data_IF_505340333196
#
_entry.id   IF_505340333196
#
_cell.length_a   1.000
_cell.length_b   1.000
_cell.length_c   1.000
_cell.angle_alpha   90.00
_cell.angle_beta   90.00
_cell.angle_gamma   90.00
#
_symmetry.space_group_name_H-M   'P 1'
#
loop_
_entity.id
_entity.type
_entity.pdbx_description
1 polymer ?
#
# COMPACT_ATOMS: atom_id res chain seq x y z
N UNK A 1 -3.51 -43.63 7.49
CA UNK A 1 -3.76 -42.19 7.46
C UNK A 1 -3.03 -40.96 7.38
N UNK A 2 -2.04 -40.63 6.55
CA UNK A 2 -0.87 -39.38 6.33
C UNK A 2 -1.55 -38.28 5.84
N UNK A 3 -1.82 -37.03 6.40
CA UNK A 3 -1.81 -35.83 6.02
C UNK A 3 -0.67 -35.06 5.22
N UNK A 4 -1.41 -34.61 4.44
CA UNK A 4 -0.27 -33.79 3.08
C UNK A 4 0.65 -32.21 4.08
N UNK A 5 1.90 -32.61 4.39
CA UNK A 5 2.22 -31.37 5.00
C UNK A 5 3.17 -30.70 3.81
N UNK A 6 3.20 -29.19 3.63
CA UNK A 6 3.77 -28.52 3.33
C UNK A 6 4.89 -27.54 3.50
N UNK A 7 5.34 -26.55 2.67
CA UNK A 7 6.92 -25.59 4.07
C UNK A 7 5.46 -24.64 4.23
N UNK A 8 5.89 -23.82 5.03
CA UNK A 8 5.35 -22.54 5.22
C UNK A 8 5.79 -21.52 4.59
N UNK A 9 6.95 -21.69 4.32
CA UNK A 9 7.40 -20.49 3.23
C UNK A 9 6.98 -20.50 2.09
N UNK A 10 6.28 -21.97 1.24
CA UNK A 10 5.90 -21.87 0.21
C UNK A 10 4.34 -21.49 0.57
N UNK A 11 3.61 -22.10 1.36
CA UNK A 11 1.87 -21.59 1.71
C UNK A 11 2.43 -19.69 1.68
N UNK A 12 3.34 -19.01 2.44
CA UNK A 12 3.52 -17.85 2.07
C UNK A 12 3.82 -17.02 0.89
N UNK A 13 4.41 -17.72 0.02
CA UNK A 13 4.64 -17.58 -1.58
C UNK A 13 3.61 -18.23 -2.49
N UNK A 14 2.27 -18.76 -2.35
CA UNK A 14 1.57 -19.37 -3.06
C UNK A 14 0.89 -18.43 -3.48
N UNK A 15 0.40 -17.16 -3.17
CA UNK A 15 0.08 -15.93 -3.55
C UNK A 15 0.47 -15.12 -5.14
N UNK A 16 1.97 -15.41 -5.07
CA UNK A 16 2.84 -14.49 -6.07
C UNK A 16 2.36 -16.23 -6.86
N UNK A 17 2.13 -16.02 -8.71
CA UNK A 17 2.11 -16.41 -9.81
C UNK A 17 3.69 -16.72 -9.79
N UNK A 18 4.06 -18.43 -9.62
CA UNK A 18 5.73 -18.57 -9.48
C UNK A 18 5.82 -19.49 -11.32
N UNK A 19 6.96 -18.92 -11.61
CA UNK A 19 7.58 -19.31 -13.44
C UNK A 19 7.09 -20.89 -13.32
N UNK A 20 7.65 -21.16 -11.99
CA UNK A 20 7.09 -23.02 -12.61
C UNK A 20 5.80 -23.28 -10.75
N UNK A 21 4.82 -23.82 -11.24
CA UNK A 21 3.49 -24.02 -10.54
C UNK A 21 3.50 -25.55 -9.50
N UNK A 22 4.91 -25.42 -8.96
CA UNK A 22 5.12 -27.04 -8.33
C UNK A 22 5.45 -26.14 -6.65
N UNK A 23 4.27 -26.75 -5.84
CA UNK A 23 4.43 -26.85 -4.61
C UNK A 23 4.53 -28.18 -4.10
N UNK A 24 6.13 -28.06 -3.23
CA UNK A 24 6.43 -29.31 -3.05
C UNK A 24 5.30 -29.56 -1.32
N UNK A 25 5.42 -31.20 -1.46
CA UNK A 25 4.30 -32.03 -0.49
C UNK A 25 4.78 -33.11 -0.13
N UNK A 26 4.93 -33.29 1.46
CA UNK A 26 5.38 -34.61 1.83
C UNK A 26 3.83 -35.39 2.53
N UNK A 27 3.84 -36.57 2.58
CA UNK A 27 2.76 -37.58 3.44
C UNK A 27 3.59 -37.84 4.64
N UNK A 28 3.21 -37.42 5.54
CA UNK A 28 3.64 -37.53 7.01
C UNK A 28 2.66 -38.58 8.01
N UNK A 29 3.65 -39.23 8.51
CA UNK A 29 3.05 -40.17 9.66
C UNK A 29 2.89 -39.12 11.04
N UNK A 30 1.94 -39.86 11.91
CA UNK A 30 1.69 -39.33 13.04
C UNK A 30 3.41 -39.10 13.88
N UNK A 31 3.93 -38.21 14.34
CA UNK A 31 5.17 -37.80 14.96
C UNK A 31 6.64 -38.00 14.42
N UNK A 32 6.17 -37.80 13.04
CA UNK A 32 7.54 -37.78 12.48
C UNK A 32 7.09 -36.55 11.13
N UNK A 33 6.58 -35.17 11.65
CA UNK A 33 6.14 -34.07 11.19
C UNK A 33 7.53 -33.08 10.85
N UNK A 34 8.25 -32.71 11.38
CA UNK A 34 9.54 -31.89 11.69
C UNK A 34 10.20 -32.88 10.74
N UNK A 35 10.99 -34.35 11.15
CA UNK A 35 12.06 -34.54 9.94
C UNK A 35 11.68 -34.65 9.08
N UNK A 36 10.13 -34.98 8.55
CA UNK A 36 9.75 -34.63 6.66
C UNK A 36 9.99 -33.50 6.31
N UNK A 37 9.68 -32.48 7.06
CA UNK A 37 9.65 -31.36 6.37
C UNK A 37 11.40 -30.60 6.64
N UNK A 38 11.80 -30.77 7.39
CA UNK A 38 12.98 -30.88 7.42
C UNK A 38 13.80 -31.24 6.15
N UNK A 39 13.58 -32.71 5.70
CA UNK A 39 14.17 -33.49 4.32
C UNK A 39 13.44 -32.97 3.16
N UNK A 40 12.09 -31.70 3.23
CA UNK A 40 11.64 -31.43 2.08
C UNK A 40 12.30 -29.59 2.10
N UNK A 41 12.36 -29.38 3.02
CA UNK A 41 13.30 -28.44 3.15
C UNK A 41 14.80 -28.27 2.32
N UNK A 42 15.41 -29.08 2.99
CA UNK A 42 16.58 -29.57 2.28
C UNK A 42 16.79 -30.07 0.56
N UNK A 43 15.58 -30.53 0.24
CA UNK A 43 15.35 -31.05 -1.18
C UNK A 43 14.76 -29.55 -1.59
N UNK A 44 14.18 -29.02 -1.62
CA UNK A 44 13.57 -28.06 -2.18
C UNK A 44 14.84 -26.74 -2.35
N UNK A 45 15.70 -26.47 -1.36
CA UNK A 45 17.07 -25.52 -1.18
C UNK A 45 18.09 -26.27 -2.47
N UNK A 46 18.19 -27.44 -2.43
CA UNK A 46 19.29 -28.16 -4.07
C UNK A 46 18.12 -28.28 -5.09
N UNK A 47 17.43 -27.95 -5.01
CA UNK A 47 16.46 -27.48 -6.33
C UNK A 47 17.09 -26.33 -7.23
N UNK A 48 16.42 -25.30 -5.95
CA UNK A 48 17.01 -23.56 -6.25
C UNK A 48 18.57 -23.84 -6.69
N UNK A 49 19.79 -24.29 -5.45
CA UNK A 49 20.82 -24.20 -5.78
C UNK A 49 20.97 -24.91 -7.45
N UNK A 50 20.37 -25.88 -7.85
CA UNK A 50 20.77 -26.61 -8.99
C UNK A 50 20.20 -25.65 -10.19
N UNK A 51 18.73 -24.67 -9.93
CA UNK A 51 18.39 -23.54 -11.04
C UNK A 51 19.29 -22.51 -10.60
N UNK A 52 20.02 -22.56 -10.03
CA UNK A 52 20.91 -21.32 -9.72
C UNK A 52 22.16 -21.59 -10.34
N UNK A 53 22.88 -22.48 -10.28
CA UNK A 53 24.19 -23.07 -10.90
C UNK A 53 23.68 -23.02 -12.42
N UNK A 54 22.55 -23.52 -12.85
CA UNK A 54 22.21 -23.39 -14.55
C UNK A 54 22.29 -21.89 -14.98
N UNK A 55 22.08 -20.88 -14.31
CA UNK A 55 21.64 -19.73 -14.37
C UNK A 55 22.79 -18.85 -14.49
N UNK A 56 24.39 -18.89 -14.45
CA UNK A 56 24.93 -18.29 -13.77
C UNK A 56 24.91 -16.81 -13.23
N UNK A 57 23.99 -16.88 -12.72
CA UNK A 57 23.22 -15.28 -12.06
C UNK A 57 23.14 -15.31 -10.91
N UNK A 58 24.15 -15.41 -10.09
CA UNK A 58 24.04 -16.00 -8.46
C UNK A 58 23.49 -14.58 -7.59
N UNK A 59 22.66 -14.45 -7.29
CA UNK A 59 22.32 -13.40 -6.53
C UNK A 59 22.90 -13.09 -5.06
N UNK A 60 24.61 -13.50 -4.66
CA UNK A 60 25.07 -13.85 -4.03
C UNK A 60 26.54 -13.35 -4.21
N UNK A 61 27.30 -12.72 -3.43
CA UNK A 61 28.96 -13.22 -3.44
C UNK A 61 29.38 -13.28 -2.08
N UNK A 62 30.44 -14.32 -1.88
CA UNK A 62 31.23 -14.75 -0.79
C UNK A 62 32.35 -13.54 -0.86
N UNK A 63 32.24 -13.09 1.04
CA UNK A 63 32.72 -12.01 1.52
C UNK A 63 33.96 -12.37 1.82
N UNK A 64 35.05 -13.23 1.54
CA UNK A 64 36.26 -13.61 2.57
C UNK A 64 36.56 -12.88 3.56
N UNK A 65 36.14 -11.72 3.83
CA UNK A 65 36.70 -10.90 4.88
C UNK A 65 35.69 -11.02 6.29
N UNK A 66 34.63 -11.00 5.89
CA UNK A 66 33.34 -11.16 6.66
C UNK A 66 32.98 -12.97 6.66
N UNK A 67 33.58 -13.70 5.94
CA UNK A 67 33.04 -14.93 5.97
C UNK A 67 31.51 -15.49 5.47
N UNK A 68 30.84 -14.08 5.12
CA UNK A 68 29.52 -14.55 4.74
C UNK A 68 28.85 -13.98 3.71
N UNK A 69 27.53 -14.88 2.93
CA UNK A 69 27.70 -14.46 1.58
C UNK A 69 26.48 -13.22 1.85
N UNK A 70 27.48 -12.10 0.82
CA UNK A 70 25.91 -10.69 0.87
C UNK A 70 25.32 -11.11 -0.54
N UNK A 71 24.44 -10.41 -0.62
CA UNK A 71 23.47 -10.06 -2.04
C UNK A 71 24.53 -9.27 -3.15
N UNK A 72 24.53 -10.01 -4.36
CA UNK A 72 24.99 -9.62 -5.32
C UNK A 72 23.86 -8.35 -5.69
N UNK A 73 23.71 -7.24 -5.18
CA UNK A 73 22.88 -6.31 -5.50
C UNK A 73 23.55 -5.94 -6.87
N UNK A 74 22.65 -6.57 -8.08
CA UNK A 74 22.89 -6.51 -9.07
C UNK A 74 22.17 -4.71 -9.06
N UNK A 75 23.06 -3.64 -8.99
CA UNK A 75 23.73 -2.79 -9.62
C UNK A 75 24.62 -3.60 -10.90
N UNK A 76 24.13 -4.76 -11.74
CA UNK A 76 24.06 -4.29 -12.44
C UNK A 76 23.85 -3.07 -13.16
N UNK A 77 24.14 -1.70 -13.03
CA UNK A 77 24.00 -0.84 -13.78
C UNK A 77 23.34 -1.21 -15.26
N UNK A 78 21.97 -0.97 -15.36
CA UNK A 78 21.26 -1.11 -16.40
C UNK A 78 22.63 0.19 -16.96
N UNK A 79 23.26 -0.54 -17.45
CA UNK A 79 24.77 0.39 -18.11
C UNK A 79 24.10 0.77 -19.36
N UNK A 80 23.13 0.13 -19.99
CA UNK A 80 22.06 0.31 -21.35
C UNK A 80 20.93 0.60 -20.74
N UNK A 81 21.09 1.43 -19.97
CA UNK A 81 19.58 2.82 -20.07
C UNK A 81 18.88 2.54 -20.87
N UNK A 82 17.63 2.63 -20.94
CA UNK A 82 16.74 2.95 -22.29
C UNK A 82 17.38 4.32 -22.63
N UNK A 83 17.90 5.07 -22.13
CA UNK A 83 18.58 6.08 -22.23
C UNK A 83 19.41 6.09 -23.46
N UNK A 84 20.29 5.31 -23.29
CA UNK A 84 21.16 4.93 -24.01
C UNK A 84 21.16 4.36 -25.73
N UNK A 85 20.33 3.02 -25.29
CA UNK A 85 19.64 2.51 -26.49
C UNK A 85 18.75 3.69 -27.32
N UNK A 86 18.09 4.91 -26.84
CA UNK A 86 17.24 6.10 -27.38
C UNK A 86 18.01 6.49 -27.48
N UNK A 87 19.40 7.34 -26.72
CA UNK A 87 20.25 8.19 -27.47
C UNK A 87 20.90 7.68 -28.38
N UNK A 88 21.50 6.34 -28.40
CA UNK A 88 22.03 5.32 -29.48
C UNK A 88 20.96 5.78 -31.14
N UNK A 89 19.72 5.25 -30.52
CA UNK A 89 18.64 5.53 -31.74
C UNK A 89 17.83 7.03 -31.78
N UNK A 90 18.42 7.75 -31.21
CA UNK A 90 17.84 8.86 -31.23
C UNK A 90 18.81 10.05 -31.88
N UNK A 91 20.35 9.48 -31.90
CA UNK A 91 21.88 10.35 -32.89
C UNK A 91 21.36 9.62 -34.03
N UNK A 92 21.40 8.12 -34.21
CA UNK A 92 20.80 7.67 -35.65
C UNK A 92 19.86 8.45 -36.45
N UNK A 93 18.76 8.98 -35.24
CA UNK A 93 17.50 9.45 -35.94
C UNK A 93 17.94 11.13 -36.17
N UNK A 94 18.73 11.51 -35.69
CA UNK A 94 18.96 12.85 -35.65
C UNK A 94 20.13 13.26 -36.85
N UNK A 95 21.06 11.95 -36.98
CA UNK A 95 21.80 12.14 -38.58
C UNK A 95 21.07 11.46 -39.66
N UNK A 96 20.44 11.05 -39.64
CA UNK A 96 19.29 10.59 -40.70
C UNK A 96 18.01 11.74 -40.85
N UNK A 97 18.08 12.75 -39.92
CA UNK A 97 17.33 14.01 -40.15
C UNK A 97 17.98 15.37 -40.50
N UNK A 98 18.96 15.60 -40.13
CA UNK A 98 20.11 16.46 -40.39
C UNK A 98 20.56 16.54 -42.13
N UNK A 99 20.67 14.86 -42.22
CA UNK A 99 21.37 14.63 -43.69
C UNK A 99 20.13 15.08 -45.02
N UNK A 100 18.69 15.27 -44.12
CA UNK A 100 17.59 16.04 -45.24
C UNK A 100 17.30 17.42 -44.99
N UNK A 101 17.71 17.67 -43.58
CA UNK A 101 17.77 19.34 -43.54
C UNK A 101 18.63 20.24 -44.45
N UNK A 102 19.64 19.41 -44.55
CA UNK A 102 20.87 20.36 -45.45
C UNK A 102 20.60 20.20 -47.09
N UNK A 103 19.88 19.57 -47.39
CA UNK A 103 19.33 19.25 -48.37
C UNK A 103 18.30 19.75 -49.42
N UNK A 104 17.69 20.36 -48.58
CA UNK A 104 16.23 21.40 -49.15
C UNK A 104 16.42 23.07 -49.26
N UNK A 105 17.62 22.74 -50.90
CA UNK A 105 17.59 24.61 -51.31
C UNK A 105 16.34 25.02 -51.51
N UNK A 106 15.71 26.06 -50.98
CA UNK A 106 15.02 26.99 -51.38
C UNK A 106 14.89 27.38 -52.71
N UNK A 107 14.37 26.92 -54.07
CA UNK A 107 14.42 27.58 -54.72
C UNK A 107 13.31 28.12 -54.70
N UNK A 108 12.93 29.81 -54.27
CA UNK A 108 11.73 30.44 -54.65
C UNK A 108 11.29 30.31 -55.85
N UNK A 109 10.87 29.12 -56.02
CA UNK A 109 9.79 29.59 -57.93
C UNK A 109 8.41 29.72 -57.24
N UNK A 110 7.74 30.51 -57.12
CA UNK A 110 6.50 31.46 -57.28
C UNK A 110 5.79 30.53 -58.43
N UNK A 111 5.20 29.09 -57.95
CA UNK A 111 4.20 28.93 -58.58
C UNK A 111 3.56 27.83 -58.34
N UNK A 112 1.84 27.69 -57.56
CA UNK A 112 1.44 26.53 -57.87
C UNK A 112 1.13 24.99 -56.74
N UNK A 113 0.78 25.31 -55.97
CA UNK A 113 -0.48 24.60 -55.64
C UNK A 113 -0.72 25.25 -53.65
N UNK A 114 -2.32 25.16 -53.46
CA UNK A 114 -3.10 25.80 -52.51
C UNK A 114 -3.33 24.41 -51.21
N UNK A 115 -3.25 23.33 -52.25
CA UNK A 115 -3.61 22.13 -51.14
C UNK A 115 -2.33 21.63 -50.85
N UNK A 116 -0.67 21.71 -50.83
CA UNK A 116 0.14 21.29 -50.28
C UNK A 116 0.58 22.46 -49.10
N UNK A 117 0.18 23.60 -49.30
CA UNK A 117 0.47 24.12 -48.31
C UNK A 117 -0.28 24.30 -47.10
N UNK A 118 -1.68 24.05 -47.05
CA UNK A 118 -2.41 23.43 -46.16
C UNK A 118 -2.12 21.87 -45.47
N UNK A 119 -1.97 21.21 -46.04
CA UNK A 119 -1.24 19.85 -45.10
C UNK A 119 -0.05 19.88 -44.68
N UNK A 120 0.54 21.06 -45.58
CA UNK A 120 2.27 21.55 -44.46
C UNK A 120 1.76 22.07 -43.31
N UNK A 121 0.94 23.17 -43.01
CA UNK A 121 0.20 24.17 -42.08
C UNK A 121 -0.40 22.61 -40.92
N UNK A 122 -0.71 22.02 -41.44
CA UNK A 122 -1.70 20.66 -40.69
C UNK A 122 -0.59 19.78 -39.95
N UNK A 123 0.24 19.70 -40.68
CA UNK A 123 1.39 18.62 -40.07
C UNK A 123 2.44 19.66 -39.43
N UNK A 124 2.57 20.82 -39.46
CA UNK A 124 3.09 21.35 -38.33
C UNK A 124 2.45 21.70 -36.92
N UNK A 125 0.66 21.76 -36.77
CA UNK A 125 0.54 21.39 -35.56
C UNK A 125 0.19 20.77 -34.93
N UNK A 126 0.30 19.26 -35.59
CA UNK A 126 0.67 18.08 -35.21
C UNK A 126 1.58 17.81 -34.77
N UNK A 127 3.20 18.22 -34.90
CA UNK A 127 4.28 18.16 -34.46
C UNK A 127 4.29 19.06 -33.06
N UNK A 128 3.42 20.30 -33.14
CA UNK A 128 3.33 21.08 -31.79
C UNK A 128 2.80 20.58 -30.84
N UNK A 129 1.88 19.90 -31.43
CA UNK A 129 0.70 19.39 -30.54
C UNK A 129 1.34 17.92 -29.39
N UNK A 130 2.21 16.91 -30.60
CA UNK A 130 3.00 16.38 -30.06
C UNK A 130 4.22 16.48 -29.30
N UNK A 131 4.59 17.90 -29.19
CA UNK A 131 5.83 17.71 -28.48
C UNK A 131 5.61 18.16 -27.06
N UNK A 132 4.21 18.81 -27.34
CA UNK A 132 3.56 19.17 -25.82
C UNK A 132 3.08 18.33 -25.08
N UNK A 133 3.06 16.93 -25.61
CA UNK A 133 2.48 15.54 -25.06
C UNK A 133 3.78 15.11 -24.39
N UNK A 134 4.64 14.77 -25.21
CA UNK A 134 6.05 14.23 -25.05
C UNK A 134 6.58 15.01 -23.61
N UNK A 135 6.42 16.47 -24.10
CA UNK A 135 7.08 17.49 -22.84
C UNK A 135 6.38 17.08 -21.14
N UNK A 136 4.91 16.95 -21.49
CA UNK A 136 4.19 16.86 -20.30
C UNK A 136 4.37 15.30 -19.66
N UNK A 137 4.78 14.29 -20.70
CA UNK A 137 5.01 12.83 -20.01
C UNK A 137 6.60 12.77 -19.48
N UNK A 138 7.81 13.53 -19.94
CA UNK A 138 8.97 13.80 -19.50
C UNK A 138 8.72 14.68 -17.97
N UNK A 139 7.74 15.53 -17.76
CA UNK A 139 7.77 16.44 -16.62
C UNK A 139 7.13 15.41 -15.66
N UNK A 140 6.03 14.60 -16.01
CA UNK A 140 5.51 13.06 -14.88
C UNK A 140 6.74 12.48 -15.06
N UNK A 141 7.60 12.22 -15.48
CA UNK A 141 8.32 11.05 -15.60
C UNK A 141 9.59 11.25 -14.75
N UNK A 142 9.78 12.85 -14.47
CA UNK A 142 10.73 13.23 -13.97
C UNK A 142 10.63 13.52 -12.29
N UNK A 143 8.86 13.83 -12.16
CA UNK A 143 8.21 13.86 -10.84
C UNK A 143 8.53 12.77 -10.35
N UNK A 144 8.11 11.64 -10.79
CA UNK A 144 7.88 10.36 -10.33
C UNK A 144 9.63 9.76 -10.10
N UNK A 145 10.43 10.09 -10.79
CA UNK A 145 11.67 9.45 -10.53
C UNK A 145 12.13 10.45 -9.53
N UNK A 146 12.10 11.78 -8.78
CA UNK A 146 12.79 12.38 -8.00
C UNK A 146 12.26 12.17 -6.70
N UNK A 147 10.65 11.51 -6.47
CA UNK A 147 9.91 10.86 -5.68
C UNK A 147 10.52 9.57 -5.10
N UNK A 148 11.20 8.91 -6.43
CA UNK A 148 11.63 7.22 -6.53
C UNK A 148 13.44 7.52 -5.59
N UNK A 149 13.73 8.40 -5.69
CA UNK A 149 15.55 9.22 -5.55
C UNK A 149 15.30 9.68 -4.61
N UNK A 150 14.33 10.33 -3.72
CA UNK A 150 13.93 10.54 -2.27
C UNK A 150 14.03 9.34 -1.26
N UNK A 151 12.66 8.66 -1.70
CA UNK A 151 12.49 7.62 -1.17
C UNK A 151 13.71 6.85 -0.52
N UNK A 152 14.51 6.51 -1.77
CA UNK A 152 16.13 6.06 -1.97
C UNK A 152 16.77 6.21 -0.87
N UNK A 153 16.82 7.86 -0.53
CA UNK A 153 18.09 8.82 -0.04
C UNK A 153 17.71 8.77 1.68
N UNK A 154 16.24 8.46 1.64
CA UNK A 154 16.12 8.45 2.77
C UNK A 154 16.06 7.02 3.87
N UNK A 155 16.23 6.41 3.13
CA UNK A 155 17.10 4.86 3.37
C UNK A 155 15.29 3.87 4.10
N UNK A 156 15.60 2.34 4.11
CA UNK A 156 14.38 1.48 4.18
C UNK A 156 13.54 2.26 5.30
N UNK A 157 12.69 2.73 5.13
CA UNK A 157 11.10 2.91 6.71
C UNK A 157 11.18 1.48 7.15
N UNK A 158 11.39 0.68 8.35
CA UNK A 158 11.52 -0.54 8.95
C UNK A 158 10.16 0.18 10.36
N UNK A 159 9.05 -0.20 9.69
CA UNK A 159 7.76 -0.38 11.12
C UNK A 159 7.67 -1.25 12.29
N UNK A 160 7.82 -0.38 13.45
CA UNK A 160 7.68 -1.02 14.54
C UNK A 160 6.44 -0.42 15.06
N UNK A 161 5.47 -1.55 14.72
CA UNK A 161 4.06 -1.57 15.43
C UNK A 161 3.67 -2.00 17.10
N UNK A 162 3.65 -0.60 17.66
CA UNK A 162 3.40 -0.92 19.22
C UNK A 162 1.93 -0.36 19.53
N UNK A 163 0.66 -1.21 19.24
CA UNK A 163 -0.85 -0.61 19.62
C UNK A 163 -0.82 0.17 20.54
N UNK A 164 -0.89 1.43 21.04
CA UNK A 164 -1.46 2.12 21.88
C UNK A 164 -3.44 2.58 22.07
N UNK A 165 -3.39 3.28 20.35
CA UNK A 165 -4.41 3.85 19.99
C UNK A 165 -5.18 2.87 18.88
N UNK A 166 -6.13 2.50 18.91
CA UNK A 166 -7.30 1.62 17.61
C UNK A 166 -8.32 2.95 17.59
N UNK A 167 -8.41 2.65 16.10
CA UNK A 167 -9.27 3.91 15.17
C UNK A 167 -10.02 2.38 14.39
N UNK A 168 -11.56 2.38 14.82
CA UNK A 168 -12.15 1.62 14.11
C UNK A 168 -13.23 1.84 13.13
N UNK A 169 -13.51 1.38 11.88
CA UNK A 169 -14.17 1.39 10.91
C UNK A 169 -16.08 1.14 11.67
N UNK A 170 -16.90 1.94 10.57
CA UNK A 170 -18.08 1.57 11.06
C UNK A 170 -18.42 -0.11 11.17
N UNK A 171 -18.05 -0.93 9.93
CA UNK A 171 -18.13 -2.20 9.99
C UNK A 171 -17.85 -3.06 11.05
N UNK A 172 -17.01 -2.59 11.85
CA UNK A 172 -16.48 -3.30 13.01
C UNK A 172 -17.16 -3.03 14.34
N UNK A 173 -18.02 -2.03 14.34
CA UNK A 173 -19.05 -2.21 15.52
C UNK A 173 -20.51 -2.68 14.49
N UNK A 174 -20.67 -2.54 13.25
CA UNK A 174 -22.26 -3.62 12.74
C UNK A 174 -21.86 -5.09 12.94
N UNK A 175 -20.65 -5.72 12.49
CA UNK A 175 -20.48 -7.16 12.39
C UNK A 175 -19.70 -7.49 13.81
N UNK A 176 -19.11 -6.77 14.82
CA UNK A 176 -18.29 -7.14 15.48
C UNK A 176 -18.34 -6.55 16.99
N UNK A 177 -19.75 -6.21 17.33
CA UNK A 177 -20.02 -5.07 18.49
C UNK A 177 -19.55 -5.70 19.44
N UNK A 178 -19.09 -7.14 20.25
CA UNK A 178 -18.75 -8.11 21.30
C UNK A 178 -17.34 -7.57 21.45
N UNK A 179 -16.67 -7.94 20.32
CA UNK A 179 -15.22 -7.85 20.49
C UNK A 179 -14.46 -6.57 20.39
N UNK A 180 -15.56 -5.59 20.15
CA UNK A 180 -15.60 -3.96 20.32
C UNK A 180 -15.56 -4.08 22.20
N UNK A 181 -16.68 -4.64 22.61
CA UNK A 181 -17.35 -4.09 23.83
C UNK A 181 -15.70 -4.98 24.82
N UNK A 182 -15.45 -6.37 24.70
CA UNK A 182 -14.14 -6.58 25.25
C UNK A 182 -12.97 -5.76 24.73
N UNK A 183 -12.94 -5.36 24.09
CA UNK A 183 -11.44 -4.04 23.79
C UNK A 183 -11.84 -3.10 24.62
N UNK A 184 -12.46 -2.71 24.45
CA UNK A 184 -13.73 -1.62 25.44
C UNK A 184 -12.89 -1.63 26.96
N UNK A 185 -13.42 -2.86 27.26
CA UNK A 185 -13.66 -3.46 28.47
C UNK A 185 -11.97 -3.86 29.39
N UNK A 186 -11.07 -3.89 28.38
CA UNK A 186 -9.78 -4.89 28.43
C UNK A 186 -8.62 -3.17 28.99
N UNK A 187 -9.32 -2.12 28.85
CA UNK A 187 -8.77 -0.53 29.09
C UNK A 187 -7.20 -0.89 28.58
N UNK A 188 -7.10 -1.95 28.32
CA UNK A 188 -5.22 -2.08 27.51
C UNK A 188 -4.89 -0.85 26.70
N UNK A 189 -5.95 -0.34 25.56
CA UNK A 189 -5.83 0.39 24.28
C UNK A 189 -7.15 1.44 24.61
N UNK A 190 -6.54 2.60 24.14
CA UNK A 190 -7.58 3.54 23.56
C UNK A 190 -8.20 3.71 22.38
N UNK A 191 -9.45 3.55 22.49
CA UNK A 191 -10.20 3.12 21.11
C UNK A 191 -10.53 5.00 20.71
N UNK A 192 -10.26 5.28 19.34
CA UNK A 192 -10.56 6.69 19.57
C UNK A 192 -11.46 6.23 18.04
N UNK A 193 -12.91 6.74 18.09
CA UNK A 193 -13.90 6.55 16.83
C UNK A 193 -14.00 7.88 16.13
N UNK A 194 -13.75 7.54 14.67
CA UNK A 194 -14.28 9.07 13.63
C UNK A 194 -15.42 9.47 14.02
N UNK A 195 -15.80 10.48 14.09
CA UNK A 195 -16.96 11.01 14.02
C UNK A 195 -18.31 10.35 13.18
N UNK A 196 -17.47 10.81 12.20
CA UNK A 196 -18.01 10.07 10.26
C UNK A 196 -18.52 8.63 11.03
N UNK A 197 -17.92 7.99 11.43
CA UNK A 197 -18.45 6.51 11.88
C UNK A 197 -19.64 6.68 12.75
N UNK A 198 -19.36 7.67 13.99
CA UNK A 198 -20.42 8.07 14.52
C UNK A 198 -22.10 8.02 13.50
N UNK A 199 -21.92 9.16 12.82
CA UNK A 199 -22.82 9.28 11.99
C UNK A 199 -23.49 8.32 11.24
N UNK A 200 -22.79 7.96 10.61
CA UNK A 200 -23.23 6.89 9.55
C UNK A 200 -23.78 5.82 10.64
N UNK A 201 -23.52 5.49 11.93
CA UNK A 201 -24.10 4.45 12.74
C UNK A 201 -25.72 5.10 12.63
N UNK A 202 -25.95 6.45 13.39
CA UNK A 202 -26.80 6.87 13.54
C UNK A 202 -27.79 7.35 12.29
N UNK A 203 -27.56 7.16 10.79
CA UNK A 203 -27.97 7.23 9.82
C UNK A 203 -28.75 5.89 9.48
N UNK A 204 -27.79 4.49 9.77
CA UNK A 204 -28.14 3.48 9.72
C UNK A 204 -29.28 2.94 10.81
N UNK A 205 -29.13 3.76 12.44
CA UNK A 205 -30.58 3.36 13.37
C UNK A 205 -31.51 4.10 12.48
N UNK A 206 -31.69 5.39 12.18
CA UNK A 206 -32.46 6.22 11.48
C UNK A 206 -33.50 5.55 10.11
N UNK A 207 -32.56 4.33 9.87
CA UNK A 207 -33.01 3.72 8.86
C UNK A 207 -34.13 4.66 7.70
N UNK A 208 -33.87 4.12 6.53
CA UNK A 208 -34.91 4.74 5.02
C UNK A 208 -35.93 3.25 4.78
N UNK A 209 -37.37 3.49 4.04
CA UNK A 209 -37.96 3.04 4.24
C UNK A 209 -37.90 1.45 3.78
N UNK A 210 -36.52 1.17 3.16
CA UNK A 210 -36.40 -0.46 2.48
C UNK A 210 -34.96 -0.65 3.37
N UNK A 211 -34.49 -0.34 4.48
CA UNK A 211 -33.06 -0.83 5.14
C UNK A 211 -33.22 -1.80 5.74
N UNK A 212 -32.66 -2.45 5.75
CA UNK A 212 -32.67 -4.05 6.05
C UNK A 212 -32.52 -4.02 7.91
N UNK A 213 -33.66 -4.38 8.40
CA UNK A 213 -34.19 -4.13 9.20
C UNK A 213 -33.10 -5.27 10.55
N UNK A 214 -32.32 -5.99 10.18
CA UNK A 214 -30.77 -6.56 11.13
C UNK A 214 -29.82 -5.37 11.08
N UNK A 215 -29.50 -4.90 10.07
CA UNK A 215 -28.13 -3.83 10.23
C UNK A 215 -29.22 -2.81 10.97
N UNK A 216 -30.26 -2.21 11.10
CA UNK A 216 -30.73 -1.02 11.46
C UNK A 216 -31.04 -1.28 13.38
N UNK A 217 -30.93 -2.50 13.61
CA UNK A 217 -31.17 -2.76 14.78
C UNK A 217 -29.70 -3.25 15.30
N UNK A 218 -28.46 -3.66 14.86
CA UNK A 218 -27.24 -3.90 14.92
C UNK A 218 -26.27 -2.20 15.05
N UNK A 219 -26.74 -1.43 14.07
CA UNK A 219 -26.79 -0.10 14.38
C UNK A 219 -26.68 0.87 15.31
N UNK A 220 -28.39 0.45 15.87
CA UNK A 220 -28.73 0.73 17.47
C UNK A 220 -28.30 0.81 18.46
N UNK A 221 -27.92 -0.84 18.40
CA UNK A 221 -26.95 -1.31 19.72
C UNK A 221 -25.38 -1.10 19.56
N UNK A 222 -25.34 -0.57 18.52
CA UNK A 222 -23.57 0.00 18.78
C UNK A 222 -23.59 0.98 18.75
N UNK A 223 -24.87 2.37 18.44
CA UNK A 223 -24.76 3.67 19.39
C UNK A 223 -24.88 3.75 20.96
N UNK A 224 -26.34 3.20 20.98
CA UNK A 224 -26.25 2.71 22.52
C UNK A 224 -25.05 2.16 23.26
N UNK A 225 -24.25 1.66 22.71
CA UNK A 225 -23.08 1.11 23.59
C UNK A 225 -22.22 1.77 23.74
N UNK A 226 -21.74 3.02 22.29
CA UNK A 226 -21.00 3.96 22.08
C UNK A 226 -21.47 5.12 23.55
N UNK A 227 -22.93 5.37 23.38
CA UNK A 227 -23.40 6.40 24.58
C UNK A 227 -23.32 6.21 25.78
N UNK A 228 -23.52 4.73 26.30
CA UNK A 228 -23.43 4.15 27.15
C UNK A 228 -22.13 4.28 27.84
N UNK A 229 -20.94 3.93 27.34
CA UNK A 229 -19.50 4.09 27.45
C UNK A 229 -18.92 5.89 27.19
N UNK A 230 -19.33 6.49 26.23
CA UNK A 230 -19.24 7.87 26.73
C UNK A 230 -19.67 8.91 27.64
N UNK A 231 -21.13 8.09 28.15
CA UNK A 231 -21.34 8.97 29.45
C UNK A 231 -20.70 8.23 30.64
N UNK A 232 -19.77 7.62 30.90
CA UNK A 232 -19.46 7.27 31.62
C UNK A 232 -17.73 7.97 31.92
N UNK A 233 -17.41 8.75 30.87
CA UNK A 233 -16.22 9.33 30.70
C UNK A 233 -14.96 8.59 31.20
N UNK A 234 -15.22 7.29 30.27
CA UNK A 234 -13.65 6.64 30.11
C UNK A 234 -12.73 6.95 29.37
N UNK A 235 -11.31 6.83 29.94
CA UNK A 235 -9.47 7.87 29.41
C UNK A 235 -9.93 7.20 28.49
N UNK A 236 -10.27 5.77 28.04
CA UNK A 236 -9.86 4.83 27.17
C UNK A 236 -10.47 4.91 25.67
N UNK A 237 -11.85 5.56 25.72
CA UNK A 237 -12.71 5.96 24.83
C UNK A 237 -12.74 7.68 24.17
N UNK A 238 -12.43 7.86 23.13
CA UNK A 238 -12.63 9.22 22.14
C UNK A 238 -13.15 8.75 20.87
N UNK A 239 -13.81 10.33 21.31
CA UNK A 239 -14.58 10.61 19.62
C UNK A 239 -13.07 11.61 18.90
N UNK A 240 -13.36 11.56 17.42
CA UNK A 240 -12.25 12.42 16.95
C UNK A 240 -12.87 12.91 15.42
N UNK A 241 -12.93 14.26 15.29
CA UNK A 241 -13.42 15.14 14.50
C UNK A 241 -13.41 15.03 13.37
N UNK A 242 -13.90 15.50 11.86
CA UNK A 242 -12.67 15.31 10.73
C UNK A 242 -11.46 16.75 10.54
N UNK A 243 -11.90 17.37 11.54
CA UNK A 243 -10.66 17.95 11.58
C UNK A 243 -9.87 18.16 12.89
N UNK A 244 -9.91 16.99 13.09
CA UNK A 244 -8.65 16.24 14.05
C UNK A 244 -8.67 16.75 15.62
N UNK A 245 -10.08 17.63 16.22
CA UNK A 245 -10.53 17.86 17.20
C UNK A 245 -10.68 16.46 18.22
N UNK A 246 -10.05 16.11 19.48
CA UNK A 246 -10.33 15.15 20.41
C UNK A 246 -11.77 15.48 21.19
N UNK A 247 -12.84 14.65 21.28
CA UNK A 247 -14.27 14.72 22.42
C UNK A 247 -13.70 13.46 23.38
N UNK A 248 -14.47 13.85 24.39
CA UNK A 248 -14.85 12.98 25.12
C UNK A 248 -15.67 12.49 25.49
N UNK A 249 -16.49 13.42 24.81
CA UNK A 249 -18.05 13.08 25.24
C UNK A 249 -18.91 13.37 23.51
N UNK A 250 -19.91 12.82 23.23
CA UNK A 250 -20.60 12.59 21.68
C UNK A 250 -22.29 13.17 21.63
N UNK A 251 -22.30 13.81 23.03
CA UNK A 251 -23.99 14.73 23.26
C UNK A 251 -24.22 15.13 22.37
N UNK A 252 -23.11 15.96 21.77
CA UNK A 252 -23.28 17.01 20.66
C UNK A 252 -21.98 17.03 19.26
N UNK A 253 -23.08 16.20 18.70
CA UNK A 253 -22.03 15.75 17.38
C UNK A 253 -21.99 16.04 15.94
N UNK A 254 -22.98 17.07 16.04
CA UNK A 254 -22.97 17.98 14.70
C UNK A 254 -21.74 18.35 14.33
N UNK A 255 -21.38 18.24 12.82
CA UNK A 255 -20.10 18.65 12.25
C UNK A 255 -20.50 19.32 11.08
N UNK A 256 -20.17 20.59 11.03
CA UNK A 256 -20.41 21.14 9.60
C UNK A 256 -19.23 20.22 8.31
N UNK A 257 -19.99 19.67 7.30
CA UNK A 257 -18.87 19.36 5.97
C UNK A 257 -18.76 20.47 5.42
N UNK A 258 -17.70 20.18 4.79
CA UNK A 258 -17.10 21.15 3.35
C UNK A 258 -17.46 19.98 2.40
N UNK A 259 -17.76 21.13 1.53
CA UNK A 259 -18.38 20.58 0.72
C UNK A 259 -17.18 19.35 -0.22
N UNK A 260 -15.73 19.54 -0.13
CA UNK A 260 -14.67 19.27 -0.65
C UNK A 260 -13.77 17.81 0.67
N UNK A 261 -14.72 17.15 0.95
CA UNK A 261 -14.45 16.26 2.36
C UNK A 261 -13.96 15.03 1.86
N UNK A 262 -13.88 14.52 0.86
CA UNK A 262 -13.33 13.31 0.13
C UNK A 262 -14.77 12.32 0.13
N UNK A 263 -14.25 11.09 0.44
CA UNK A 263 -14.67 9.82 0.94
C UNK A 263 -14.78 10.03 2.29
N UNK A 264 -16.13 9.06 3.06
CA UNK A 264 -15.99 8.87 4.48
C UNK A 264 -14.47 8.22 4.96
N UNK A 265 -14.36 7.29 3.67
CA UNK A 265 -13.05 6.69 3.89
C UNK A 265 -11.81 7.51 4.15
N UNK A 266 -11.72 8.47 3.36
CA UNK A 266 -10.62 9.46 3.69
C UNK A 266 -10.90 10.47 4.71
N UNK A 267 -12.03 10.50 5.35
CA UNK A 267 -11.69 11.01 6.94
C UNK A 267 -11.39 10.14 7.68
N UNK A 268 -11.98 8.71 7.42
CA UNK A 268 -11.20 7.71 9.03
C UNK A 268 -9.75 7.69 8.79
N UNK A 269 -8.96 7.55 7.58
CA UNK A 269 -7.78 7.96 7.23
C UNK A 269 -6.90 9.06 7.50
N UNK A 270 -7.88 9.86 7.35
CA UNK A 270 -7.21 11.47 7.49
C UNK A 270 -7.10 11.41 9.35
N UNK A 271 -7.82 10.87 10.49
CA UNK A 271 -8.10 10.41 12.12
C UNK A 271 -6.72 9.65 12.11
N UNK A 272 -6.92 8.69 11.11
CA UNK A 272 -5.49 7.35 11.53
C UNK A 272 -4.24 8.49 11.52
N UNK A 273 -4.10 8.93 10.30
CA UNK A 273 -2.93 9.69 9.92
C UNK A 273 -2.42 11.08 11.31
N UNK A 274 -3.71 11.38 11.74
CA UNK A 274 -3.29 12.17 12.91
C UNK A 274 -2.45 11.80 14.04
N UNK A 275 -2.91 10.61 14.45
CA UNK A 275 -2.02 9.80 15.38
C UNK A 275 -0.88 9.19 15.23
N UNK A 276 -0.61 9.34 13.38
CA UNK A 276 0.52 8.93 13.00
C UNK A 276 1.23 9.76 13.65
N UNK A 277 1.56 11.30 14.15
CA UNK A 277 2.33 12.34 14.14
C UNK A 277 3.52 12.33 14.84
N UNK A 278 3.12 11.25 16.16
CA UNK A 278 3.97 10.59 17.29
C UNK A 278 5.22 9.92 16.89
N UNK A 279 5.91 10.04 15.93
CA UNK A 279 6.49 8.86 15.13
C UNK A 279 7.93 9.18 16.06
N UNK A 280 8.46 7.95 17.01
CA UNK A 280 9.66 8.04 17.65
C UNK A 280 10.59 7.23 16.37
N UNK A 281 11.59 7.99 15.68
CA UNK A 281 12.37 7.31 14.46
C UNK A 281 13.60 7.52 15.52
N UNK A 282 14.01 5.77 15.37
CA UNK A 282 15.44 5.67 15.47
C UNK A 282 16.11 4.98 14.02
N UNK A 283 17.40 5.50 13.87
CA UNK A 283 18.17 5.19 13.10
C UNK A 283 18.95 3.97 13.27
N UNK A 284 19.02 2.86 12.61
CA UNK A 284 19.62 1.80 12.55
C UNK A 284 20.49 1.59 11.13
N UNK A 285 21.79 1.97 10.95
CA UNK A 285 22.52 1.70 9.54
C UNK A 285 21.94 2.46 8.65
N UNK A 286 21.50 2.18 7.47
CA UNK A 286 20.79 2.71 6.22
C UNK A 286 19.26 2.62 6.63
N UNK A 287 18.87 2.21 7.37
CA UNK A 287 17.32 2.01 7.60
C UNK A 287 16.95 2.61 9.02
N UNK A 288 15.58 3.66 8.72
CA UNK A 288 15.10 4.27 9.94
C UNK A 288 13.62 3.37 10.15
N UNK A 289 14.04 3.13 11.73
CA UNK A 289 12.62 2.56 12.20
C UNK A 289 11.90 3.36 12.97
N UNK A 290 10.94 3.82 12.28
CA UNK A 290 9.56 4.25 12.82
C UNK A 290 8.72 3.68 13.59
N UNK A 291 8.35 4.18 14.83
CA UNK A 291 7.41 3.80 15.77
C UNK A 291 6.03 4.21 15.34
N UNK A 292 4.88 2.96 15.07
CA UNK A 292 3.21 3.47 15.04
C UNK A 292 2.57 2.88 16.27
N UNK A 293 2.04 3.94 16.81
CA UNK A 293 0.96 4.07 17.88
C UNK A 293 -0.01 3.51 17.70
N UNK A 294 -0.54 3.85 16.60
CA UNK A 294 -2.04 3.53 15.83
C UNK A 294 -2.49 2.68 15.07
N UNK A 295 -3.35 1.53 15.32
CA UNK A 295 -3.68 0.75 14.04
C UNK A 295 -4.84 1.12 13.96
N UNK A 296 -5.37 0.92 12.56
CA UNK A 296 -6.76 0.72 12.26
C UNK A 296 -7.57 -0.62 12.29
N UNK A 297 -8.75 -0.76 12.64
CA UNK A 297 -9.32 -2.03 12.47
C UNK A 297 -9.92 -2.12 11.16
N UNK A 298 -10.26 -2.73 10.69
CA UNK A 298 -10.99 -3.04 9.23
C UNK A 298 -10.93 -4.07 8.76
N UNK A 299 -11.86 -4.56 8.40
CA UNK A 299 -11.67 -5.67 7.06
C UNK A 299 -12.14 -5.60 5.76
N UNK A 300 -12.66 -3.98 5.27
CA UNK A 300 -12.16 -3.94 4.18
C UNK A 300 -11.20 -3.97 3.17
N UNK A 301 -10.89 -4.49 2.14
CA UNK A 301 -9.75 -4.26 1.31
C UNK A 301 -9.30 -3.37 0.85
N UNK A 302 -10.23 -2.16 0.39
CA UNK A 302 -10.25 -1.05 -0.29
C UNK A 302 -9.58 -0.42 0.98
N UNK A 303 -10.04 0.07 1.93
CA UNK A 303 -9.87 0.62 3.18
C UNK A 303 -8.42 0.47 3.97
N UNK A 304 -8.20 -0.54 3.92
CA UNK A 304 -6.99 -1.46 3.87
C UNK A 304 -5.47 -1.35 3.16
N UNK A 305 -5.61 -1.22 1.56
CA UNK A 305 -5.15 -0.60 1.06
C UNK A 305 -4.81 0.84 1.11
N UNK A 306 -5.61 1.89 0.49
CA UNK A 306 -5.67 2.88 1.14
C UNK A 306 -4.62 3.12 2.45
N UNK A 307 -5.16 2.68 3.72
CA UNK A 307 -3.67 2.73 4.75
C UNK A 307 -2.51 2.56 4.53
N UNK A 308 -2.58 1.56 3.74
CA UNK A 308 -1.09 0.74 3.35
C UNK A 308 -0.22 2.20 2.89
N UNK A 309 -0.96 2.75 1.99
CA UNK A 309 -0.02 3.57 1.11
C UNK A 309 -0.16 5.04 1.67
N UNK A 310 -1.00 5.39 2.82
CA UNK A 310 -0.34 6.42 3.77
C UNK A 310 0.39 5.71 5.13
N UNK A 311 1.05 4.35 5.20
CA UNK A 311 1.99 3.93 6.06
C UNK A 311 1.05 3.94 7.91
N UNK A 312 -0.18 3.30 6.97
CA UNK A 312 -1.13 3.28 8.71
C UNK A 312 -1.24 1.40 8.96
N UNK A 313 -0.64 1.18 10.15
CA UNK A 313 -1.46 0.22 10.21
C UNK A 313 -2.24 -0.92 10.32
N UNK A 314 -2.87 -1.77 10.18
CA UNK A 314 -4.31 -2.21 10.13
C UNK A 314 -4.06 -3.65 9.93
N UNK A 315 -5.22 -4.07 10.71
CA UNK A 315 -5.67 -5.98 10.89
C UNK A 315 -7.29 -5.78 11.07
N UNK A 316 -7.41 -6.73 10.57
CA UNK A 316 -9.35 -7.58 11.15
C UNK A 316 -9.19 -7.47 12.83
N UNK A 317 -10.56 -7.19 13.10
CA UNK A 317 -10.71 -7.13 14.36
C UNK A 317 -9.78 -8.43 15.44
N UNK A 318 -10.74 -9.61 14.84
CA UNK A 318 -10.57 -10.63 14.92
C UNK A 318 -9.22 -11.26 15.02
N UNK A 319 -7.86 -11.02 14.38
CA UNK A 319 -7.03 -11.33 14.57
C UNK A 319 -6.51 -10.54 15.41
N UNK A 320 -7.03 -9.00 15.50
CA UNK A 320 -6.14 -8.28 16.30
C UNK A 320 -6.55 -8.54 18.08
N UNK A 321 -7.92 -9.50 18.16
CA UNK A 321 -8.31 -9.70 19.84
C UNK A 321 -8.11 -11.01 19.99
N UNK A 322 -6.75 -11.91 18.95
CA UNK A 322 -6.05 -12.93 19.50
C UNK A 322 -4.84 -12.59 19.50
N UNK A 323 -3.73 -11.36 19.14
CA UNK A 323 -2.89 -10.90 19.21
C UNK A 323 -2.83 -10.33 20.60
N UNK A 324 -4.11 -9.65 21.14
CA UNK A 324 -3.91 -8.96 22.06
C UNK A 324 -4.20 -9.61 23.27
N UNK A 325 -4.52 -11.18 23.18
CA UNK A 325 -4.73 -12.50 24.04
C UNK A 325 -6.16 -12.14 25.10
N UNK A 326 -7.13 -11.44 24.64
CA UNK A 326 -8.31 -10.82 25.22
C UNK A 326 -9.64 -11.95 24.98
N UNK A 327 -9.23 -12.98 23.79
CA UNK A 327 -10.09 -14.05 23.89
C UNK A 327 -9.12 -15.48 24.04
#
# INVERSE_FOLDING_TARGET
NGTNAYLIEDLFLAGFKPLEPILLFCKVSTGHEEPALSNLRLKSLIEILSLMDEQDNWCYVFDEKDNEYKPIQTSEKITLSPEKKFIELSETIQEEVEDFEDDIIYEDDDNEDFHETAQISELKAQKVALQKIIQAQEEQRNAAMAVIENQRRLGRNIFENCPSTIVADTNCYIDHLALMQALLQSKMFCIVVPLIVINELDGLKKGSSNTNHRLQQSAGLAVDMLEDWFSRKDSCLRAITSNGTEMTTIAFRAEEFSNDRGNNDDVILSCCVRYCKENITRSEGDSRIVLRSVVLLTDDRNLRVKAHTRSVPTTDIVTFIKMAKLI
#
